data_IF_547702595963
#
_entry.id   IF_547702595963
#
_cell.length_a   1.000
_cell.length_b   1.000
_cell.length_c   1.000
_cell.angle_alpha   90.00
_cell.angle_beta   90.00
_cell.angle_gamma   90.00
#
_symmetry.space_group_name_H-M   'P 1'
#
loop_
_entity.id
_entity.type
_entity.pdbx_description
1 polymer ?
#
# COMPACT_ATOMS: atom_id res chain seq x y z
N UNK A 1 -21.45 -69.17 -33.93
CA UNK A 1 -21.06 -68.81 -32.60
C UNK A 1 -21.46 -67.59 -32.44
N UNK A 2 -22.22 -67.05 -32.10
CA UNK A 2 -22.66 -65.72 -31.80
C UNK A 2 -22.15 -65.25 -30.63
N UNK A 3 -21.28 -64.07 -30.79
CA UNK A 3 -21.02 -63.21 -29.64
C UNK A 3 -22.12 -62.43 -28.48
N UNK A 4 -22.17 -62.64 -28.14
CA UNK A 4 -23.24 -61.80 -27.02
C UNK A 4 -22.75 -60.23 -26.62
N UNK A 5 -22.84 -58.93 -27.13
CA UNK A 5 -22.59 -57.90 -26.40
C UNK A 5 -23.36 -57.28 -25.55
N UNK A 6 -22.79 -57.84 -24.13
CA UNK A 6 -23.20 -57.35 -23.45
C UNK A 6 -23.95 -55.27 -22.93
N UNK A 7 -25.19 -54.88 -23.54
CA UNK A 7 -24.68 -53.81 -23.13
C UNK A 7 -25.59 -53.08 -21.98
N UNK A 8 -24.23 -52.32 -21.15
CA UNK A 8 -24.57 -51.91 -19.92
C UNK A 8 -25.26 -50.76 -19.89
N UNK A 9 -26.56 -50.82 -19.21
CA UNK A 9 -27.76 -49.94 -19.17
C UNK A 9 -26.75 -48.78 -17.89
N UNK A 10 -26.84 -47.38 -18.45
CA UNK A 10 -26.06 -46.31 -17.53
C UNK A 10 -26.64 -46.30 -16.06
N UNK A 11 -26.19 -45.97 -14.98
CA UNK A 11 -26.30 -45.90 -13.54
C UNK A 11 -26.51 -44.69 -13.50
N UNK A 12 -28.04 -44.91 -12.80
CA UNK A 12 -28.94 -43.52 -12.30
C UNK A 12 -27.83 -42.10 -12.37
N UNK A 13 -26.72 -42.32 -11.86
CA UNK A 13 -25.97 -41.31 -11.17
C UNK A 13 -25.39 -41.17 -12.16
N UNK A 14 -25.03 -41.70 -13.49
CA UNK A 14 -24.96 -40.80 -14.62
C UNK A 14 -25.28 -40.54 -15.18
N UNK A 15 -26.51 -40.35 -15.14
CA UNK A 15 -27.81 -39.74 -16.01
C UNK A 15 -27.84 -38.18 -14.96
N UNK A 16 -27.81 -38.27 -13.64
CA UNK A 16 -27.85 -37.67 -12.81
C UNK A 16 -27.03 -36.28 -13.37
N UNK A 17 -25.38 -36.42 -13.33
CA UNK A 17 -24.54 -35.54 -13.56
C UNK A 17 -25.03 -34.89 -14.76
N UNK A 18 -25.46 -35.57 -16.02
CA UNK A 18 -25.72 -34.64 -17.78
C UNK A 18 -26.97 -33.94 -17.44
N UNK A 19 -27.50 -33.67 -15.93
CA UNK A 19 -28.68 -32.83 -16.07
C UNK A 19 -28.57 -31.94 -15.28
N UNK A 20 -27.68 -31.56 -14.52
CA UNK A 20 -26.69 -29.83 -14.04
C UNK A 20 -25.35 -29.92 -14.36
N UNK A 21 -25.07 -29.51 -15.49
CA UNK A 21 -23.21 -29.57 -15.49
C UNK A 21 -22.96 -28.29 -14.81
N UNK A 22 -23.99 -27.47 -14.15
CA UNK A 22 -23.20 -26.07 -13.58
C UNK A 22 -22.85 -26.93 -11.91
N UNK A 23 -23.11 -27.72 -11.74
CA UNK A 23 -23.13 -28.23 -10.27
C UNK A 23 -21.62 -28.69 -9.81
N UNK A 24 -20.98 -29.20 -10.96
CA UNK A 24 -19.67 -29.92 -10.77
C UNK A 24 -18.55 -28.60 -11.01
N UNK A 25 -18.96 -27.10 -11.82
CA UNK A 25 -17.97 -25.89 -11.72
C UNK A 25 -17.87 -25.41 -10.40
N UNK A 26 -19.06 -25.24 -10.20
CA UNK A 26 -19.63 -24.59 -8.65
C UNK A 26 -18.28 -25.47 -7.98
N UNK A 27 -18.55 -26.77 -7.75
CA UNK A 27 -18.25 -27.48 -5.96
C UNK A 27 -16.54 -27.24 -7.22
N UNK A 28 -16.17 -27.31 -7.70
CA UNK A 28 -14.78 -27.12 -8.27
C UNK A 28 -14.26 -25.89 -7.97
N UNK A 29 -15.22 -24.67 -7.96
CA UNK A 29 -14.57 -23.38 -7.66
C UNK A 29 -14.83 -23.16 -6.03
N UNK A 30 -15.75 -23.94 -5.80
CA UNK A 30 -15.65 -23.87 -3.86
C UNK A 30 -14.27 -24.69 -3.30
N UNK A 31 -13.90 -25.97 -4.69
CA UNK A 31 -13.17 -26.57 -3.57
C UNK A 31 -11.89 -25.67 -3.53
N UNK A 32 -11.83 -24.80 -4.76
CA UNK A 32 -10.14 -24.00 -4.94
C UNK A 32 -10.39 -23.07 -4.07
N UNK A 33 -11.58 -22.31 -3.59
CA UNK A 33 -11.78 -20.98 -2.98
C UNK A 33 -10.91 -21.64 -1.58
N UNK A 34 -11.60 -22.89 -0.97
CA UNK A 34 -11.55 -23.56 0.28
C UNK A 34 -9.87 -23.93 0.47
N UNK A 35 -9.33 -24.40 -0.63
CA UNK A 35 -7.78 -24.70 -0.76
C UNK A 35 -6.89 -24.05 -0.66
N UNK A 36 -7.40 -22.50 -1.28
CA UNK A 36 -6.33 -21.23 -1.50
C UNK A 36 -6.32 -20.76 0.31
N UNK A 37 -7.67 -20.84 0.66
CA UNK A 37 -8.08 -20.51 2.04
C UNK A 37 -7.40 -21.56 2.86
N UNK A 38 -7.21 -22.55 3.15
CA UNK A 38 -6.50 -23.36 3.58
C UNK A 38 -5.03 -23.80 3.57
N UNK A 39 -4.44 -23.26 2.83
CA UNK A 39 -3.37 -22.91 2.44
C UNK A 39 -2.64 -22.11 3.12
N UNK A 40 -2.71 -20.16 2.73
CA UNK A 40 -2.87 -19.54 3.41
C UNK A 40 -2.94 -19.39 5.03
N UNK A 41 -4.14 -20.48 5.42
CA UNK A 41 -4.39 -20.22 6.67
C UNK A 41 -2.94 -20.83 7.41
N UNK A 42 -2.94 -22.05 6.91
CA UNK A 42 -1.70 -23.30 7.12
C UNK A 42 -0.49 -22.35 6.86
N UNK A 43 -0.16 -21.56 6.00
CA UNK A 43 1.17 -20.86 6.49
C UNK A 43 1.45 -19.60 7.16
N UNK A 44 0.10 -19.10 7.36
CA UNK A 44 0.15 -17.75 8.55
C UNK A 44 -0.14 -19.14 9.69
N UNK A 45 -0.37 -20.15 10.31
CA UNK A 45 -0.24 -20.60 11.36
C UNK A 45 1.14 -21.56 11.63
N UNK A 46 1.98 -21.68 10.30
CA UNK A 46 3.11 -21.76 10.55
C UNK A 46 4.14 -21.07 10.94
N UNK A 47 3.92 -19.91 10.44
CA UNK A 47 4.49 -18.76 11.07
C UNK A 47 4.55 -18.60 12.68
N UNK A 48 3.40 -18.51 13.12
CA UNK A 48 3.37 -18.58 14.65
C UNK A 48 3.82 -20.04 15.38
N UNK A 49 3.88 -21.10 15.20
CA UNK A 49 4.67 -22.07 15.75
C UNK A 49 6.27 -22.15 15.65
N UNK A 50 6.54 -21.23 14.83
CA UNK A 50 8.12 -21.20 14.82
C UNK A 50 9.03 -19.88 16.11
N UNK A 51 7.82 -19.43 16.59
CA UNK A 51 8.05 -18.08 17.92
C UNK A 51 8.45 -18.29 19.40
N UNK A 52 8.44 -20.01 19.74
CA UNK A 52 8.64 -20.10 20.95
C UNK A 52 9.54 -19.77 21.52
N UNK A 53 10.70 -19.09 20.96
CA UNK A 53 11.94 -19.14 22.36
C UNK A 53 11.86 -17.56 22.59
N UNK A 54 12.14 -17.33 24.00
CA UNK A 54 11.63 -15.90 24.87
C UNK A 54 13.13 -15.22 24.85
N UNK A 55 13.30 -14.54 24.24
CA UNK A 55 14.62 -13.93 24.87
C UNK A 55 13.51 -12.45 25.66
N UNK A 56 14.71 -12.14 26.43
CA UNK A 56 14.12 -11.06 27.15
C UNK A 56 13.91 -9.96 26.93
N UNK A 57 12.68 -9.18 26.44
CA UNK A 57 12.19 -8.03 26.58
C UNK A 57 12.56 -7.16 27.51
N UNK A 58 13.05 -5.94 27.38
CA UNK A 58 13.12 -5.31 28.40
C UNK A 58 11.29 -4.39 28.01
N UNK A 59 10.68 -5.06 29.46
CA UNK A 59 9.35 -4.40 30.08
C UNK A 59 9.33 -2.92 29.89
N UNK A 60 9.04 -2.48 28.30
CA UNK A 60 8.72 -1.23 28.58
C UNK A 60 7.10 -0.61 29.32
N UNK A 61 7.48 0.29 29.97
CA UNK A 61 6.53 1.03 30.96
C UNK A 61 5.32 1.52 30.21
N UNK A 62 3.93 1.50 30.36
CA UNK A 62 2.66 1.60 29.84
C UNK A 62 2.66 2.91 29.13
N UNK A 63 2.75 3.46 28.08
CA UNK A 63 2.61 5.08 27.76
C UNK A 63 1.87 5.52 26.65
N UNK A 64 1.10 6.40 26.47
CA UNK A 64 0.52 6.82 25.35
C UNK A 64 0.87 8.06 24.94
N UNK A 65 0.96 8.41 23.54
CA UNK A 65 1.72 8.95 22.34
C UNK A 65 0.10 9.87 21.96
N UNK A 66 -0.06 11.30 21.89
CA UNK A 66 -0.79 11.87 20.92
C UNK A 66 -0.39 12.00 19.88
N UNK A 67 -1.22 11.81 18.63
CA UNK A 67 -0.64 11.51 16.62
C UNK A 67 -1.59 12.88 16.58
N UNK A 68 -0.78 14.00 16.05
CA UNK A 68 -1.37 15.15 15.59
C UNK A 68 -0.18 15.33 14.13
N UNK A 69 -0.79 15.65 12.57
CA UNK A 69 -0.07 15.97 11.79
C UNK A 69 -1.05 16.21 10.75
N UNK A 70 -0.63 17.57 10.16
CA UNK A 70 -1.17 18.36 9.76
C UNK A 70 -0.38 19.16 8.24
N UNK A 71 -0.62 18.76 7.23
CA UNK A 71 -0.06 19.00 5.64
C UNK A 71 -0.75 19.89 5.10
N UNK A 72 -0.54 20.84 4.94
CA UNK A 72 -0.64 22.26 3.69
C UNK A 72 0.13 22.67 3.27
N UNK A 73 -0.30 23.55 2.46
CA UNK A 73 0.54 24.24 1.13
C UNK A 73 -0.19 25.46 0.62
N UNK A 74 0.49 26.34 0.34
CA UNK A 74 0.48 27.46 -0.85
C UNK A 74 1.18 27.02 -1.83
N UNK A 75 0.76 26.89 -3.25
CA UNK A 75 0.58 26.78 -4.79
C UNK A 75 0.14 27.90 -5.20
N UNK A 76 1.13 27.42 -6.48
CA UNK A 76 1.03 28.57 -8.03
C UNK A 76 1.36 27.95 -9.19
N UNK A 77 0.49 27.72 -10.43
CA UNK A 77 0.65 26.89 -11.65
C UNK A 77 1.07 28.05 -12.51
N UNK A 78 2.05 27.83 -13.10
CA UNK A 78 2.51 28.74 -14.55
C UNK A 78 2.60 28.30 -15.56
N UNK A 79 2.38 28.87 -16.74
CA UNK A 79 2.36 29.03 -18.32
C UNK A 79 0.78 28.97 -18.58
N UNK A 80 0.79 29.04 -20.27
CA UNK A 80 -0.38 29.31 -20.58
C UNK A 80 -1.51 28.32 -19.99
N UNK A 81 -2.42 28.78 -19.13
CA UNK A 81 -3.66 28.07 -19.03
C UNK A 81 -3.42 27.17 -17.86
N UNK A 82 -2.30 27.82 -17.04
CA UNK A 82 -2.64 27.35 -15.73
C UNK A 82 -2.24 28.51 -14.69
N UNK A 83 -3.19 28.60 -14.02
CA UNK A 83 -3.86 30.06 -13.22
C UNK A 83 -3.44 29.27 -11.45
N UNK A 84 -3.88 27.66 -11.91
CA UNK A 84 -4.28 26.98 -10.47
C UNK A 84 -3.27 27.53 -9.30
N UNK A 85 -3.89 28.52 -8.59
CA UNK A 85 -3.44 28.93 -6.86
C UNK A 85 -4.16 28.97 -5.98
N UNK A 86 -4.04 28.45 -5.19
CA UNK A 86 -4.65 28.44 -3.64
C UNK A 86 -3.88 27.93 -2.46
N UNK A 87 -4.46 28.19 -1.17
CA UNK A 87 -3.52 27.39 0.34
C UNK A 87 -5.01 26.63 0.13
N UNK A 88 -4.05 25.50 0.62
CA UNK A 88 -4.65 24.31 0.78
C UNK A 88 -4.57 23.11 2.21
N UNK A 89 -5.40 22.84 2.83
CA UNK A 89 -5.52 22.38 4.14
C UNK A 89 -5.61 20.57 3.63
N UNK A 90 -4.51 19.49 2.70
CA UNK A 90 -3.99 18.74 2.03
C UNK A 90 -5.37 17.74 3.17
N UNK A 91 -4.51 18.00 4.04
CA UNK A 91 -4.91 16.47 5.32
C UNK A 91 -4.35 17.01 6.58
N UNK A 92 -4.89 15.69 7.74
CA UNK A 92 -4.77 15.90 9.08
C UNK A 92 -5.42 14.71 9.52
N UNK A 93 -3.91 14.57 10.05
CA UNK A 93 -4.01 13.08 10.80
C UNK A 93 -4.24 13.36 12.51
N UNK A 94 -5.26 12.75 13.14
CA UNK A 94 -5.60 13.00 14.44
C UNK A 94 -5.83 11.50 15.14
N UNK A 95 -5.01 11.46 15.90
CA UNK A 95 -5.00 10.02 16.98
C UNK A 95 -4.36 10.10 17.80
N UNK A 96 -4.94 8.42 18.98
CA UNK A 96 -3.78 8.16 19.91
C UNK A 96 -3.39 6.76 19.94
N UNK A 97 -2.10 6.22 20.01
CA UNK A 97 -1.34 5.33 20.40
C UNK A 97 -1.25 5.03 21.96
N UNK A 98 -1.44 3.71 22.51
CA UNK A 98 -1.15 3.43 24.18
C UNK A 98 -0.45 2.28 23.52
N UNK A 99 0.61 2.41 24.27
CA UNK A 99 1.18 1.07 24.73
C UNK A 99 1.06 0.51 26.03
N UNK A 100 0.65 -0.89 26.51
CA UNK A 100 0.17 -1.56 27.64
C UNK A 100 1.51 -2.11 28.31
N UNK A 101 2.82 -1.70 27.89
CA UNK A 101 3.92 -3.04 27.47
C UNK A 101 3.62 -4.30 27.77
N UNK A 102 4.81 -5.41 27.40
CA UNK A 102 4.76 -6.59 27.04
C UNK A 102 4.30 -6.74 25.74
N UNK A 103 4.47 -5.11 24.68
CA UNK A 103 4.71 -5.73 23.27
C UNK A 103 3.04 -5.49 23.04
N UNK A 104 2.37 -5.44 23.49
CA UNK A 104 0.73 -4.72 23.49
C UNK A 104 0.56 -3.48 23.06
N UNK A 105 0.05 -3.09 22.07
CA UNK A 105 -0.14 -1.59 21.98
C UNK A 105 -1.85 -1.77 21.44
N UNK A 106 -2.36 -0.48 21.17
CA UNK A 106 -3.59 0.14 20.64
C UNK A 106 -3.23 1.01 19.89
N UNK A 107 -3.70 1.07 18.99
CA UNK A 107 -4.01 2.44 17.95
C UNK A 107 -4.93 3.05 17.18
N UNK A 108 -5.33 4.30 17.30
CA UNK A 108 -6.99 4.96 16.87
C UNK A 108 -6.45 6.26 16.11
N UNK A 109 -6.42 6.01 14.59
CA UNK A 109 -6.42 7.34 13.88
C UNK A 109 -7.50 7.80 12.90
N UNK A 110 -7.62 9.36 12.75
CA UNK A 110 -8.30 9.82 11.92
C UNK A 110 -7.62 10.28 10.97
N UNK A 111 -8.36 10.50 9.69
CA UNK A 111 -7.80 10.68 8.78
C UNK A 111 -8.86 11.89 7.93
N UNK A 112 -8.44 13.00 8.01
CA UNK A 112 -8.98 14.13 7.81
C UNK A 112 -9.01 15.10 6.23
N UNK A 113 -9.46 14.63 5.02
CA UNK A 113 -8.93 15.39 3.81
C UNK A 113 -10.06 15.39 2.79
N UNK A 114 -9.28 16.01 1.92
CA UNK A 114 -10.77 15.71 0.24
C UNK A 114 -10.64 14.51 0.17
N UNK A 115 -12.20 14.59 -0.28
CA UNK A 115 -12.67 13.09 -0.90
C UNK A 115 -13.72 13.34 -1.50
N UNK A 116 -13.42 13.61 -3.08
CA UNK A 116 -13.77 13.71 -3.95
C UNK A 116 -15.15 12.14 -4.42
N UNK A 117 -14.72 10.93 -3.87
CA UNK A 117 -15.91 9.87 -3.81
C UNK A 117 -16.98 10.70 -2.88
N UNK A 118 -17.17 11.56 -1.70
CA UNK A 118 -18.37 11.68 -1.05
C UNK A 118 -18.86 13.49 -1.13
N UNK A 119 -17.35 14.22 -1.60
CA UNK A 119 -17.77 15.53 -1.82
C UNK A 119 -16.81 16.49 -2.10
N UNK A 120 -16.89 17.28 -3.21
CA UNK A 120 -15.51 18.33 -4.05
C UNK A 120 -15.86 19.10 -3.16
N UNK A 121 -16.73 19.59 -2.04
CA UNK A 121 -16.79 21.05 -1.61
C UNK A 121 -16.36 21.01 0.14
N UNK A 122 -16.29 19.85 0.74
CA UNK A 122 -15.79 19.39 1.78
C UNK A 122 -14.85 18.46 2.48
N UNK A 123 -13.90 18.52 3.80
CA UNK A 123 -13.20 17.57 4.10
C UNK A 123 -14.22 16.77 5.23
N UNK A 124 -13.55 15.33 4.68
CA UNK A 124 -14.30 13.93 5.37
C UNK A 124 -13.40 13.34 6.31
N UNK A 125 -13.80 13.05 7.36
CA UNK A 125 -13.03 12.45 8.45
C UNK A 125 -13.03 10.63 8.19
N UNK A 126 -12.06 10.02 8.12
CA UNK A 126 -12.06 8.83 8.08
C UNK A 126 -11.19 8.05 8.75
N UNK A 127 -11.86 6.82 9.39
CA UNK A 127 -10.85 5.82 10.32
C UNK A 127 -9.98 5.89 9.91
N UNK A 128 -8.80 5.64 9.63
CA UNK A 128 -7.39 5.43 9.12
C UNK A 128 -6.63 4.24 10.01
N UNK A 129 -6.76 4.38 11.30
CA UNK A 129 -6.57 3.30 11.87
C UNK A 129 -7.15 3.09 13.43
N UNK A 130 -7.64 1.70 13.39
CA UNK A 130 -8.49 1.31 14.68
C UNK A 130 -7.88 -0.05 15.06
N UNK A 131 -6.47 -0.30 15.42
CA UNK A 131 -6.24 -1.35 15.47
C UNK A 131 -5.14 -1.98 16.53
N UNK A 132 -4.97 -3.13 16.94
CA UNK A 132 -4.06 -3.45 17.95
C UNK A 132 -2.95 -4.42 17.62
N UNK A 133 -1.98 -4.09 17.85
CA UNK A 133 -0.90 -4.80 17.61
C UNK A 133 0.17 -5.49 18.83
N UNK A 134 1.07 -6.48 18.35
CA UNK A 134 1.50 -7.52 19.38
C UNK A 134 2.54 -7.73 19.03
N UNK A 135 3.77 -7.48 19.99
CA UNK A 135 4.98 -7.56 19.76
C UNK A 135 5.96 -8.70 20.09
N UNK A 136 6.12 -9.72 19.95
CA UNK A 136 7.18 -10.62 21.28
C UNK A 136 8.27 -11.26 20.44
N UNK A 137 9.69 -10.75 21.16
CA UNK A 137 10.70 -10.80 20.32
C UNK A 137 10.80 -10.49 19.11
N UNK A 138 10.99 -11.22 17.79
CA UNK A 138 10.81 -11.28 16.15
C UNK A 138 10.16 -11.20 15.61
N UNK A 139 8.51 -11.58 16.43
CA UNK A 139 7.52 -11.64 15.83
C UNK A 139 6.73 -9.81 16.08
N UNK A 140 6.07 -9.85 15.06
CA UNK A 140 4.88 -8.57 15.21
C UNK A 140 3.38 -9.35 14.96
N UNK A 141 2.30 -8.94 15.15
CA UNK A 141 1.19 -9.44 14.61
C UNK A 141 0.24 -8.27 14.84
N UNK A 142 -0.14 -7.62 14.04
CA UNK A 142 -1.24 -6.85 13.84
C UNK A 142 -2.50 -7.08 13.29
N UNK A 143 -3.64 -6.53 14.03
CA UNK A 143 -5.14 -6.76 13.45
C UNK A 143 -5.88 -5.30 14.04
N UNK A 144 -7.17 -5.48 13.13
CA UNK A 144 -8.14 -4.63 13.17
C UNK A 144 -7.87 -3.99 11.44
N UNK A 145 -8.34 -2.93 11.82
CA UNK A 145 -8.00 -1.62 10.67
C UNK A 145 -7.03 -1.26 10.38
N UNK A 146 -6.03 -2.02 10.30
CA UNK A 146 -4.38 -2.09 10.35
C UNK A 146 -3.52 -0.97 8.74
N UNK A 147 -2.30 -0.58 8.75
CA UNK A 147 -1.86 0.01 7.35
C UNK A 147 -1.19 -1.18 6.46
N UNK A 148 -1.29 -0.86 5.49
CA UNK A 148 -0.59 -2.10 5.09
C UNK A 148 0.53 -2.09 4.80
N UNK A 149 1.26 -3.55 4.19
CA UNK A 149 2.53 -3.96 4.22
C UNK A 149 3.24 -3.40 2.68
N UNK A 150 2.49 -3.06 2.16
CA UNK A 150 2.78 -3.02 0.24
C UNK A 150 3.80 -1.58 0.37
N UNK A 151 3.42 -0.88 0.79
CA UNK A 151 4.21 0.88 0.58
C UNK A 151 4.50 1.47 1.92
N UNK A 152 4.12 0.93 2.71
CA UNK A 152 4.75 1.85 4.08
C UNK A 152 6.05 1.72 4.36
N UNK A 153 6.61 1.10 3.63
CA UNK A 153 8.28 0.78 3.64
C UNK A 153 8.81 1.99 2.77
N UNK A 154 8.29 2.08 1.23
CA UNK A 154 8.89 3.20 0.57
C UNK A 154 8.39 4.40 1.12
N UNK A 155 7.40 4.50 1.59
CA UNK A 155 6.90 5.90 2.13
C UNK A 155 7.90 6.32 3.56
N UNK A 156 7.81 5.10 4.34
CA UNK A 156 9.22 6.13 5.20
C UNK A 156 10.58 6.33 5.15
N UNK A 157 10.60 5.53 3.66
CA UNK A 157 12.27 5.57 2.88
C UNK A 157 12.12 7.25 2.55
N UNK A 158 11.07 7.37 1.38
CA UNK A 158 10.70 8.81 0.54
C UNK A 158 10.82 10.21 2.20
N UNK A 159 9.82 10.06 3.10
CA UNK A 159 10.48 10.68 4.30
C UNK A 159 9.27 12.09 4.23
N UNK A 160 8.96 12.53 2.96
CA UNK A 160 8.12 13.34 2.48
C UNK A 160 7.10 13.30 2.13
N UNK A 161 6.32 12.25 2.90
CA UNK A 161 4.69 12.47 2.64
C UNK A 161 3.72 13.23 2.32
N UNK A 162 4.10 14.48 3.32
CA UNK A 162 3.35 16.25 3.07
C UNK A 162 3.87 16.86 2.21
N UNK A 163 4.60 16.88 1.00
CA UNK A 163 4.45 17.09 0.00
C UNK A 163 4.51 15.95 -1.15
N UNK A 164 4.64 14.84 -0.97
CA UNK A 164 3.97 13.97 -2.65
C UNK A 164 3.93 12.73 -1.38
N UNK A 165 2.73 11.90 -1.64
CA UNK A 165 2.34 10.62 -1.31
C UNK A 165 3.70 9.78 -1.96
N UNK A 166 3.97 8.84 -1.56
CA UNK A 166 4.94 7.38 -2.36
C UNK A 166 4.51 7.00 -3.33
N UNK A 167 5.21 6.31 -4.69
CA UNK A 167 4.38 6.09 -5.96
C UNK A 167 3.48 5.51 -5.97
N UNK A 168 3.48 4.42 -4.98
CA UNK A 168 2.29 3.19 -4.83
C UNK A 168 1.01 4.11 -4.28
N UNK A 169 0.75 5.02 -3.58
CA UNK A 169 -0.33 5.44 -2.83
C UNK A 169 -0.52 7.09 -3.89
N UNK A 170 0.27 7.47 -4.22
CA UNK A 170 0.03 8.42 -5.58
C UNK A 170 -0.88 7.73 -6.85
N UNK A 171 -0.13 6.73 -7.03
CA UNK A 171 -1.16 6.10 -8.61
C UNK A 171 -1.71 4.94 -7.75
N UNK A 172 -2.10 5.12 -6.66
CA UNK A 172 -3.26 3.57 -6.39
C UNK A 172 -2.72 2.29 -7.02
N UNK A 173 -1.34 2.01 -6.90
CA UNK A 173 -1.36 0.72 -6.69
C UNK A 173 -1.92 -0.05 -5.45
N UNK A 174 -2.09 0.56 -4.44
CA UNK A 174 -2.94 -0.68 -3.37
C UNK A 174 -3.52 0.84 -2.09
N UNK A 175 -4.04 0.07 -1.31
CA UNK A 175 -4.50 1.10 -0.10
C UNK A 175 -3.51 1.04 1.34
N UNK A 176 -3.10 2.50 1.17
CA UNK A 176 -2.52 2.74 2.64
C UNK A 176 -2.97 2.19 4.25
N UNK A 177 -4.27 1.69 3.97
CA UNK A 177 -4.45 0.95 4.94
C UNK A 177 -6.15 0.50 4.92
N UNK A 178 -6.03 -0.96 5.63
CA UNK A 178 -7.74 -1.62 5.51
C UNK A 178 -7.98 -2.37 6.73
N UNK A 179 -8.94 -3.28 6.36
CA UNK A 179 -9.15 -4.01 7.75
C UNK A 179 -8.96 -5.57 7.84
N UNK A 180 -8.24 -6.17 8.60
CA UNK A 180 -7.42 -7.16 8.33
C UNK A 180 -6.62 -7.89 9.30
N UNK A 181 -5.72 -8.51 8.98
CA UNK A 181 -5.08 -8.83 9.72
C UNK A 181 -3.45 -8.98 9.15
N UNK A 182 -1.89 -8.54 9.74
CA UNK A 182 -0.71 -8.73 8.95
C UNK A 182 0.27 -9.39 10.15
N UNK A 183 1.22 -9.75 9.81
CA UNK A 183 2.28 -10.74 10.08
C UNK A 183 3.69 -10.18 9.96
N UNK A 184 4.62 -9.87 10.64
CA UNK A 184 5.84 -9.52 9.94
C UNK A 184 6.86 -10.11 11.13
N UNK A 185 8.00 -11.17 10.57
CA UNK A 185 8.84 -11.55 11.36
C UNK A 185 10.43 -11.12 10.79
N UNK A 186 11.27 -11.52 11.72
CA UNK A 186 12.57 -11.37 11.86
C UNK A 186 13.41 -12.16 11.64
N UNK A 187 14.17 -12.98 10.74
CA UNK A 187 14.37 -14.47 10.89
C UNK A 187 15.80 -14.09 10.92
N UNK A 188 16.61 -12.94 10.97
CA UNK A 188 17.86 -12.27 11.26
C UNK A 188 17.98 -10.85 11.16
N UNK A 189 19.02 -10.14 11.32
CA UNK A 189 18.91 -8.58 11.37
C UNK A 189 18.98 -7.96 9.99
N UNK A 190 19.44 -9.49 8.97
CA UNK A 190 19.57 -8.75 7.62
C UNK A 190 18.18 -9.18 6.89
N UNK A 191 17.73 -10.69 7.40
CA UNK A 191 16.23 -10.68 6.65
C UNK A 191 15.27 -10.49 7.64
N UNK A 192 14.23 -10.03 6.81
CA UNK A 192 12.79 -10.06 7.42
C UNK A 192 11.10 -10.46 6.43
N UNK A 193 10.73 -11.14 6.60
CA UNK A 193 9.41 -10.99 6.08
C UNK A 193 7.87 -10.34 6.70
N UNK A 194 7.32 -10.16 5.95
CA UNK A 194 5.59 -10.02 6.49
C UNK A 194 4.60 -10.52 5.14
N UNK A 195 3.24 -10.70 6.21
CA UNK A 195 1.76 -11.47 4.90
C UNK A 195 1.25 -10.51 5.84
N UNK A 196 0.38 -9.63 4.67
CA UNK A 196 -0.82 -9.63 5.06
C UNK A 196 -2.85 -10.41 4.21
N UNK A 197 -3.58 -10.10 5.03
CA UNK A 197 -4.86 -10.81 4.77
C UNK A 197 -5.74 -9.26 5.47
N UNK A 198 -6.46 -8.76 3.97
CA UNK A 198 -7.12 -7.30 4.62
C UNK A 198 -8.84 -7.56 3.00
N UNK A 199 -9.34 -6.69 3.56
CA UNK A 199 -10.81 -6.41 2.81
C UNK A 199 -10.42 -6.15 1.60
N UNK A 200 -9.66 -5.30 1.34
CA UNK A 200 -8.95 -5.13 -0.18
C UNK A 200 -9.72 -3.69 -0.87
N UNK A 201 -10.80 -3.03 -0.18
CA UNK A 201 -11.59 -1.74 -0.66
C UNK A 201 -10.91 -0.70 -0.06
N UNK A 202 -9.82 -0.75 1.51
CA UNK A 202 -9.04 0.09 1.92
C UNK A 202 -10.15 1.12 2.84
N UNK A 203 -9.27 1.15 3.87
CA UNK A 203 -10.39 1.87 4.76
C UNK A 203 -11.22 3.43 4.52
N UNK A 204 -10.99 3.69 3.64
CA UNK A 204 -12.30 4.83 3.35
C UNK A 204 -14.16 3.87 2.83
N UNK A 205 -14.04 2.66 2.64
CA UNK A 205 -15.12 2.11 2.18
C UNK A 205 -15.39 0.54 3.18
N UNK A 206 -16.87 0.00 2.81
CA UNK A 206 -16.87 -1.33 3.57
C UNK A 206 -16.33 -2.39 2.60
N UNK A 207 -16.57 -3.17 3.08
CA UNK A 207 -16.28 -4.60 2.36
C UNK A 207 -17.85 -4.38 1.72
N UNK A 208 -17.67 -4.83 -0.17
CA UNK A 208 -18.66 -4.55 -0.98
C UNK A 208 -18.79 -6.00 -1.51
N UNK A 209 -18.10 -6.78 -1.52
CA UNK A 209 -17.98 -8.36 -2.39
C UNK A 209 -17.08 -9.69 -1.01
N UNK A 210 -17.26 -10.42 -1.43
CA UNK A 210 -16.67 -11.48 -0.73
C UNK A 210 -15.04 -12.19 -1.08
N UNK A 211 -14.10 -11.54 -1.99
CA UNK A 211 -12.66 -11.33 -1.94
C UNK A 211 -11.79 -10.81 -1.22
N UNK A 212 -10.74 -10.66 -0.97
CA UNK A 212 -9.81 -10.64 -0.27
C UNK A 212 -8.26 -9.82 -0.82
N UNK A 213 -7.53 -9.18 -0.09
CA UNK A 213 -6.68 -8.58 -0.70
C UNK A 213 -5.15 -9.21 0.32
N UNK A 214 -4.46 -10.40 -0.54
CA UNK A 214 -3.58 -10.81 0.64
C UNK A 214 -1.74 -10.06 -0.28
N UNK A 215 -1.01 -10.36 0.84
CA UNK A 215 0.14 -9.76 0.14
C UNK A 215 1.34 -10.46 0.79
N UNK A 216 2.95 -10.32 0.78
CA UNK A 216 3.71 -11.09 0.82
C UNK A 216 4.84 -10.15 0.75
N UNK A 217 6.04 -9.52 1.30
CA UNK A 217 6.84 -8.97 1.15
C UNK A 217 8.30 -9.45 1.91
N UNK A 218 9.39 -9.29 1.25
CA UNK A 218 10.51 -9.50 1.47
C UNK A 218 11.37 -8.38 1.99
N UNK A 219 12.39 -8.49 2.67
CA UNK A 219 12.63 -6.95 3.02
C UNK A 219 14.48 -7.82 3.78
N UNK A 220 15.48 -7.07 2.91
CA UNK A 220 16.97 -7.44 2.83
C UNK A 220 17.86 -6.36 3.53
N UNK A 221 18.49 -6.15 4.51
CA UNK A 221 19.06 -5.13 4.89
C UNK A 221 20.99 -6.13 4.93
N UNK A 222 21.52 -6.29 3.60
CA UNK A 222 22.67 -6.62 3.64
C UNK A 222 23.51 -6.18 4.24
N UNK A 223 23.80 -4.51 4.45
CA UNK A 223 24.71 -3.37 5.24
C UNK A 223 23.70 -2.20 5.95
N UNK A 224 24.43 -1.63 6.92
CA UNK A 224 23.59 -0.61 7.39
C UNK A 224 23.36 0.11 6.40
N UNK A 225 21.94 0.68 6.60
CA UNK A 225 21.10 1.97 5.41
C UNK A 225 21.13 1.34 4.01
N UNK A 226 21.22 0.37 3.57
CA UNK A 226 21.36 -0.59 2.51
C UNK A 226 20.26 -1.15 2.39
N UNK A 227 18.45 -1.05 1.84
CA UNK A 227 17.48 -2.46 2.22
C UNK A 227 16.87 -2.70 0.66
N UNK A 228 16.91 -3.55 0.60
CA UNK A 228 16.23 -4.00 -0.44
C UNK A 228 14.74 -4.70 -0.16
N UNK A 229 13.94 -4.16 -1.10
CA UNK A 229 12.04 -5.11 -0.80
C UNK A 229 11.78 -5.45 -1.31
N UNK A 230 11.19 -6.58 -1.95
CA UNK A 230 10.45 -7.31 -2.91
C UNK A 230 8.73 -7.35 -2.18
N UNK A 231 7.69 -7.56 -2.87
CA UNK A 231 6.45 -7.41 -2.59
C UNK A 231 5.56 -7.95 -3.44
N UNK A 232 4.39 -9.13 -2.85
CA UNK A 232 3.61 -9.22 -4.12
C UNK A 232 2.34 -9.03 -3.48
N UNK A 233 1.48 -8.77 -4.01
CA UNK A 233 0.07 -9.13 -4.08
C UNK A 233 -0.93 -9.59 -4.74
N UNK A 234 -2.30 -9.99 -4.46
CA UNK A 234 -3.30 -10.55 -5.36
C UNK A 234 -4.50 -9.51 -4.41
N UNK A 235 -5.08 -9.10 -4.98
CA UNK A 235 -6.07 -8.60 -4.74
C UNK A 235 -7.65 -9.23 -5.44
N UNK A 236 -8.32 -10.06 -5.05
CA UNK A 236 -9.57 -10.73 -5.41
C UNK A 236 -10.56 -9.91 -5.91
N UNK A 237 -11.32 -10.46 -6.79
CA UNK A 237 -12.71 -9.88 -7.61
C UNK A 237 -13.68 -11.20 -7.36
N UNK A 238 -14.47 -10.42 -6.51
CA UNK A 238 -15.42 -11.34 -6.54
C UNK A 238 -16.54 -11.02 -7.19
N UNK A 239 -16.43 -10.43 -8.82
CA UNK A 239 -17.78 -10.19 -9.58
C UNK A 239 -17.62 -10.84 -10.81
N UNK A 240 -18.84 -11.21 -11.35
CA UNK A 240 -19.03 -11.77 -12.42
C UNK A 240 -18.10 -10.82 -13.89
N UNK A 241 -17.01 -11.37 -14.44
CA UNK A 241 -16.33 -10.74 -15.39
C UNK A 241 -15.39 -10.16 -15.23
N UNK A 242 -15.27 -9.31 -13.49
CA UNK A 242 -13.66 -8.74 -13.37
C UNK A 242 -12.39 -9.86 -13.11
N UNK A 243 -11.13 -9.25 -13.41
CA UNK A 243 -10.21 -10.13 -12.81
C UNK A 243 -9.51 -9.61 -11.39
N UNK A 244 -9.13 -10.84 -11.29
CA UNK A 244 -8.20 -10.31 -9.42
C UNK A 244 -6.81 -9.48 -10.07
N UNK A 245 -6.89 -8.45 -9.14
CA UNK A 245 -5.76 -7.64 -9.21
C UNK A 245 -4.18 -8.30 -8.73
N UNK A 246 -3.54 -8.00 -10.07
CA UNK A 246 -1.76 -8.94 -8.97
C UNK A 246 -1.06 -7.45 -9.12
N UNK A 247 -0.36 -7.94 -8.08
CA UNK A 247 0.66 -6.73 -7.91
C UNK A 247 2.28 -7.05 -7.56
N UNK A 248 3.14 -6.46 -8.48
CA UNK A 248 4.60 -6.38 -7.59
C UNK A 248 5.11 -5.05 -7.59
N UNK A 249 5.98 -5.03 -6.49
CA UNK A 249 6.58 -3.72 -6.06
C UNK A 249 8.00 -4.45 -5.42
N UNK A 250 8.82 -3.77 -6.46
CA UNK A 250 10.34 -3.87 -6.20
C UNK A 250 10.40 -2.23 -5.54
N UNK A 251 12.35 -1.93 -4.37
CA UNK A 251 12.31 -1.02 -3.78
C UNK A 251 14.07 -1.37 -3.42
N UNK A 252 14.46 -0.35 -3.90
CA UNK A 252 16.29 -0.56 -2.90
C UNK A 252 16.58 0.90 -2.90
N UNK A 253 16.93 0.95 -1.59
CA UNK A 253 17.15 2.22 -0.93
C UNK A 253 18.13 2.45 -0.01
N UNK A 254 19.05 3.34 -0.01
CA UNK A 254 20.54 3.56 0.94
C UNK A 254 20.11 5.22 1.76
N UNK A 255 20.05 4.83 3.18
CA UNK A 255 20.22 5.76 3.81
C UNK A 255 21.36 6.06 4.59
N UNK A 256 22.36 7.06 4.55
CA UNK A 256 23.17 7.73 5.20
C UNK A 256 22.88 8.62 6.12
N UNK A 257 23.72 9.06 6.92
CA UNK A 257 23.17 10.30 7.63
C UNK A 257 23.32 11.39 7.16
N UNK A 258 23.59 11.64 5.95
CA UNK A 258 23.93 13.18 5.36
C UNK A 258 22.91 13.16 4.05
N UNK A 259 22.82 11.40 3.37
CA UNK A 259 21.67 11.66 2.18
C UNK A 259 21.09 10.22 2.21
N UNK A 260 19.74 10.52 1.47
CA UNK A 260 19.19 9.15 1.15
C UNK A 260 18.83 9.33 -0.10
N UNK A 261 18.84 7.72 -0.42
CA UNK A 261 18.47 7.32 -2.43
C UNK A 261 17.49 6.24 -1.83
N UNK A 262 16.81 6.05 -2.61
CA UNK A 262 15.92 5.19 -3.02
C UNK A 262 15.56 5.02 -4.82
N UNK A 263 15.07 3.98 -4.75
CA UNK A 263 14.39 3.52 -6.35
C UNK A 263 13.64 2.32 -6.11
N UNK A 264 12.57 2.70 -6.83
CA UNK A 264 11.02 1.78 -6.88
C UNK A 264 10.66 1.30 -8.24
N UNK A 265 10.57 0.18 -8.53
CA UNK A 265 9.38 -0.44 -9.82
C UNK A 265 8.23 -1.24 -9.20
N UNK A 266 6.90 -0.65 -9.77
CA UNK A 266 6.15 -1.23 -9.58
C UNK A 266 5.22 -1.62 -10.93
N UNK A 267 4.78 -3.19 -10.66
CA UNK A 267 3.67 -3.36 -11.87
C UNK A 267 2.54 -4.07 -11.43
N UNK A 268 0.98 -3.15 -11.70
CA UNK A 268 -0.10 -3.89 -11.56
C UNK A 268 -0.54 -4.52 -12.62
N UNK A 269 -1.27 -5.97 -12.80
CA UNK A 269 -1.63 -6.55 -14.03
C UNK A 269 -3.03 -6.39 -13.72
N UNK A 270 -4.48 -6.51 -14.52
CA UNK A 270 -5.95 -6.17 -14.78
C UNK A 270 -6.16 -5.18 -13.36
N UNK A 271 -5.45 -3.91 -14.02
CA UNK A 271 -5.89 -2.95 -13.04
C UNK A 271 -7.27 -2.19 -13.06
N UNK A 272 -7.96 -1.40 -11.84
CA UNK A 272 -9.50 -1.70 -11.74
C UNK A 272 -9.90 -3.00 -12.34
N UNK A 273 -9.40 -4.15 -12.32
CA UNK A 273 -10.38 -5.28 -12.31
C UNK A 273 -10.78 -5.42 -13.95
N UNK A 274 -9.61 -5.29 -14.54
CA UNK A 274 -10.27 -5.34 -16.42
C UNK A 274 -8.81 -6.17 -16.63
N UNK A 275 -9.18 -7.27 -17.66
CA UNK A 275 -8.83 -7.87 -18.60
C UNK A 275 -7.61 -7.30 -19.08
N UNK A 276 -6.14 -7.70 -18.90
CA UNK A 276 -5.24 -6.88 -19.75
C UNK A 276 -5.07 -5.82 -19.57
N UNK A 277 -5.41 -4.74 -18.49
CA UNK A 277 -4.89 -3.80 -18.46
C UNK A 277 -3.69 -3.35 -17.58
N UNK A 278 -2.60 -3.49 -18.13
CA UNK A 278 -1.05 -3.43 -16.94
C UNK A 278 -1.15 -1.77 -16.63
N UNK A 279 -0.68 -1.52 -15.37
CA UNK A 279 0.18 -0.43 -15.21
C UNK A 279 1.45 -0.48 -14.76
N UNK A 280 2.33 0.27 -15.05
CA UNK A 280 3.67 0.03 -14.63
C UNK A 280 3.91 1.41 -14.16
N UNK A 281 5.24 1.84 -13.83
CA UNK A 281 5.68 2.59 -13.31
C UNK A 281 7.05 2.45 -12.22
N UNK A 282 8.02 3.75 -12.07
CA UNK A 282 8.94 3.50 -11.40
C UNK A 282 9.28 5.11 -10.25
N UNK A 283 9.73 4.74 -9.64
CA UNK A 283 10.22 5.96 -8.58
C UNK A 283 11.79 6.19 -8.06
N UNK A 284 12.63 7.57 -8.79
CA UNK A 284 13.52 7.27 -8.09
C UNK A 284 13.44 8.85 -7.36
N UNK A 285 14.15 8.92 -5.90
CA UNK A 285 14.59 9.72 -5.32
C UNK A 285 15.67 9.86 -4.70
N UNK A 286 15.99 11.13 -4.19
CA UNK A 286 17.59 11.39 -3.38
C UNK A 286 17.00 12.81 -2.11
N UNK A 287 17.76 12.20 -1.07
CA UNK A 287 17.38 14.01 -0.79
C UNK A 287 19.14 14.23 0.77
N UNK A 288 19.67 15.17 0.71
CA UNK A 288 20.44 15.55 1.16
C UNK A 288 20.60 16.79 2.46
N UNK A 289 20.87 15.99 3.67
CA UNK A 289 21.17 16.73 4.77
C UNK A 289 22.74 18.19 4.68
N UNK A 290 21.83 19.39 4.46
CA UNK A 290 23.23 20.44 4.22
C UNK A 290 23.47 20.89 5.79
N UNK A 291 22.27 21.09 6.40
CA UNK A 291 22.82 21.60 7.81
C UNK A 291 21.45 20.37 8.92
N UNK A 292 21.48 20.89 10.20
CA UNK A 292 20.50 20.35 10.89
C UNK A 292 19.13 21.06 10.51
N UNK A 293 18.95 21.80 10.32
CA UNK A 293 17.71 22.43 9.71
C UNK A 293 17.62 22.64 8.54
N UNK A 294 18.24 22.43 7.31
CA UNK A 294 18.01 22.09 5.86
C UNK A 294 18.06 20.87 4.91
N UNK A 295 17.77 20.83 4.55
CA UNK A 295 17.69 19.80 3.41
C UNK A 295 16.89 19.59 1.90
N UNK A 296 17.79 19.43 1.40
CA UNK A 296 17.77 19.58 -0.21
C UNK A 296 17.00 17.97 -0.50
N UNK A 297 16.04 18.12 -1.39
CA UNK A 297 15.67 16.85 -2.38
C UNK A 297 14.74 16.46 -3.51
N UNK A 298 14.89 16.30 -4.52
CA UNK A 298 14.54 15.50 -6.02
C UNK A 298 13.88 13.93 -5.75
N UNK A 299 12.93 13.92 -6.69
CA UNK A 299 12.14 13.48 -6.77
C UNK A 299 11.80 13.04 -8.40
N UNK A 300 11.38 11.46 -8.68
CA UNK A 300 10.89 11.69 -10.29
C UNK A 300 10.09 10.54 -10.10
N UNK A 301 9.45 10.70 -11.01
CA UNK A 301 8.46 9.24 -11.08
C UNK A 301 7.80 9.85 -12.47
N UNK A 302 7.48 7.66 -12.87
CA UNK A 302 6.88 7.32 -14.41
C UNK A 302 6.16 6.93 -13.87
N UNK A 303 4.54 7.15 -14.44
CA UNK A 303 3.45 6.37 -14.48
C UNK A 303 3.26 5.83 -16.04
N UNK A 304 3.14 4.55 -16.75
CA UNK A 304 2.86 4.03 -17.70
C UNK A 304 1.75 2.83 -17.68
N UNK A 305 0.58 2.96 -19.00
CA UNK A 305 -0.09 1.88 -18.70
C UNK A 305 0.22 0.63 -20.17
N UNK A 306 -0.06 -0.44 -20.04
CA UNK A 306 0.56 -1.18 -20.87
C UNK A 306 -0.59 -1.03 -22.15
N UNK A 307 -0.53 -1.01 -23.27
CA UNK A 307 -1.00 -0.81 -24.81
C UNK A 307 -2.19 1.08 -24.40
N UNK A 308 -1.65 1.44 -24.14
CA UNK A 308 -2.30 2.93 -23.69
C UNK A 308 -3.63 2.88 -22.97
N UNK A 309 -4.07 1.91 -21.98
CA UNK A 309 -5.74 1.76 -21.96
C UNK A 309 -5.81 2.86 -21.35
N UNK A 310 -4.95 3.99 -19.98
CA UNK A 310 -5.42 4.41 -19.44
C UNK A 310 -4.51 5.75 -19.63
N UNK A 311 -3.70 6.11 -20.99
CA UNK A 311 -3.16 7.25 -21.09
C UNK A 311 -3.58 8.88 -20.51
N UNK A 312 -4.85 8.75 -20.81
CA UNK A 312 -5.32 9.84 -19.82
C UNK A 312 -4.53 10.15 -18.45
N UNK A 313 -4.55 9.43 -17.78
CA UNK A 313 -3.76 9.20 -16.44
C UNK A 313 -1.83 8.98 -16.42
N UNK A 314 -1.57 8.39 -17.49
CA UNK A 314 0.04 8.12 -17.43
C UNK A 314 0.50 9.66 -17.64
N UNK A 315 1.59 9.97 -16.76
CA UNK A 315 2.30 10.77 -16.48
C UNK A 315 3.59 10.50 -16.08
N UNK A 316 4.30 11.64 -16.05
CA UNK A 316 5.40 11.78 -15.34
C UNK A 316 5.76 12.91 -14.58
N UNK A 317 6.42 12.97 -13.24
CA UNK A 317 6.39 13.73 -12.70
C UNK A 317 7.97 13.82 -11.99
N UNK A 318 8.58 15.55 -11.57
CA UNK A 318 9.31 16.00 -11.16
C UNK A 318 9.45 16.68 -10.16
N UNK A 319 9.94 16.41 -8.87
CA UNK A 319 10.02 17.64 -7.69
C UNK A 319 11.22 17.92 -7.38
N UNK A 320 11.79 19.06 -7.64
CA UNK A 320 12.96 19.73 -6.70
C UNK A 320 12.79 20.34 -5.83
N UNK A 321 13.24 21.06 -4.58
CA UNK A 321 12.94 21.10 -3.59
C UNK A 321 14.14 21.61 -2.61
N UNK A 322 13.41 22.54 -1.29
CA UNK A 322 14.21 22.63 -0.05
C UNK A 322 13.62 22.03 1.69
N UNK A 323 14.01 21.73 2.19
CA UNK A 323 13.36 21.69 3.47
C UNK A 323 13.81 22.40 4.38
N UNK A 324 13.18 22.98 5.47
CA UNK A 324 13.77 23.66 6.19
C UNK A 324 12.96 22.89 7.81
N UNK A 325 13.30 23.08 8.68
CA UNK A 325 13.02 22.84 10.15
C UNK A 325 12.94 23.82 10.77
N UNK A 326 11.39 24.34 11.45
CA UNK A 326 11.24 25.11 12.03
C UNK A 326 11.33 24.34 13.89
N UNK A 327 12.66 24.47 14.37
CA UNK A 327 11.92 23.52 15.50
C UNK A 327 12.03 22.27 15.66
N UNK A 328 11.25 21.37 16.53
CA UNK A 328 10.73 20.07 16.31
C UNK A 328 9.70 19.73 15.51
N UNK A 329 9.05 20.62 15.20
CA UNK A 329 7.10 20.01 15.34
C UNK A 329 6.98 20.64 13.93
N UNK A 330 7.63 21.83 13.49
CA UNK A 330 6.82 22.61 11.79
C UNK A 330 8.17 22.12 10.88
N UNK A 331 7.66 22.51 9.88
CA UNK A 331 8.55 21.98 8.36
C UNK A 331 7.80 22.98 7.38
N UNK A 332 8.89 23.26 6.65
CA UNK A 332 8.71 24.27 5.42
C UNK A 332 9.30 23.89 4.54
N UNK A 333 8.96 23.48 3.58
CA UNK A 333 9.13 22.89 2.20
C UNK A 333 9.12 23.71 0.66
N UNK A 334 9.38 24.82 0.45
CA UNK A 334 9.38 25.52 -1.07
C UNK A 334 9.78 24.05 -1.77
N UNK A 335 9.14 23.66 -3.01
CA UNK A 335 9.64 22.90 -4.13
C UNK A 335 8.93 23.72 -5.86
N UNK A 336 9.44 23.36 -6.41
CA UNK A 336 8.97 23.13 -7.98
C UNK A 336 8.79 21.84 -8.47
N UNK A 337 7.65 21.52 -9.00
CA UNK A 337 6.98 20.50 -9.65
C UNK A 337 6.81 20.51 -11.73
N UNK A 338 7.41 19.82 -11.43
CA UNK A 338 7.07 19.17 -13.19
C UNK A 338 6.20 18.15 -13.77
N UNK A 339 4.79 18.09 -14.72
CA UNK A 339 3.67 17.12 -14.64
C UNK A 339 4.12 17.08 -16.29
N UNK A 340 4.28 16.33 -16.68
CA UNK A 340 4.29 15.86 -18.14
C UNK A 340 3.34 14.64 -18.71
N UNK A 341 1.84 15.15 -18.63
CA UNK A 341 0.99 13.96 -19.32
C UNK A 341 1.38 13.32 -20.14
N UNK A 342 1.21 12.02 -20.81
CA UNK A 342 1.08 11.18 -22.15
C UNK A 342 0.68 11.24 -23.07
N UNK A 343 -0.70 11.72 -22.72
CA UNK A 343 -1.70 11.25 -23.40
C UNK A 343 -1.28 12.79 -24.45
N UNK A 344 -2.25 12.28 -25.97
CA UNK A 344 -1.93 13.45 -27.03
C UNK A 344 -2.91 14.85 -26.76
N UNK A 345 -1.57 16.00 -27.22
CA UNK A 345 -2.55 16.98 -26.93
C UNK A 345 -2.62 17.72 -25.28
N UNK A 346 -2.23 16.71 -24.31
CA UNK A 346 -2.19 17.47 -23.00
C UNK A 346 -1.63 18.33 -22.60
N UNK A 347 -1.09 18.95 -21.73
CA UNK A 347 -0.59 20.14 -21.69
C UNK A 347 0.23 19.95 -20.35
N UNK A 348 2.01 20.41 -20.54
CA UNK A 348 2.40 20.20 -19.01
C UNK A 348 1.87 21.05 -18.13
N UNK A 349 2.27 20.33 -16.98
CA UNK A 349 2.02 21.42 -15.92
C UNK A 349 3.56 22.12 -14.79
N UNK A 350 3.13 22.68 -14.88
CA UNK A 350 4.49 23.83 -13.80
C UNK A 350 3.65 24.48 -12.79
N UNK A 351 4.78 23.96 -11.18
CA UNK A 351 4.08 24.71 -10.17
C UNK A 351 5.45 24.97 -9.10
N UNK A 352 5.14 26.04 -8.53
CA UNK A 352 5.54 25.95 -7.53
C UNK A 352 4.77 25.87 -6.08
N UNK A 353 5.53 25.22 -5.28
CA UNK A 353 4.34 24.82 -3.95
C UNK A 353 5.83 25.16 -2.77
N UNK A 354 4.87 25.53 -1.58
CA UNK A 354 5.44 25.95 -0.37
C UNK A 354 4.25 24.75 0.66
N UNK A 355 4.76 23.48 0.35
CA UNK A 355 4.81 23.09 1.53
C UNK A 355 4.75 23.03 3.27
N UNK A 356 3.64 22.89 4.08
CA UNK A 356 3.98 23.05 5.65
C UNK A 356 3.69 21.78 5.94
N UNK A 357 4.36 21.33 6.96
CA UNK A 357 4.02 20.09 7.86
C UNK A 357 4.17 20.68 9.27
N UNK A 358 2.79 20.61 10.07
CA UNK A 358 3.09 20.59 11.79
C UNK A 358 2.78 18.81 12.45
N UNK A 359 3.38 18.89 13.10
CA UNK A 359 3.39 17.66 13.59
C UNK A 359 3.98 16.91 15.63
N UNK A 360 3.46 16.29 15.95
CA UNK A 360 3.96 15.83 17.37
C UNK A 360 3.52 14.19 17.21
#
# INVERSE_FOLDING_TARGET
>A
MPTFSISRKPNRFEIFLKLFPDTFAVSNLIRQKTMKTKMILAGVLACIGIGAQAQNAKTEEPKGKAIVQVFGNFHTGFGADNDDRGFELERSYLGYEYNFGKGLSVKGVMDIGKSSDVSDYQRIAYIKNAMVSWKKGRLTLNGGLISTTQFNFQEKFWGYRYIMKSFQDEYKFGNSADLGLSVAYKFADWLSADAIIVNGEGYKKIQKNDGFNYGLGLTLTPVKGLQIRVYGGLNESDEDGKKDITNLATFIGYKHEKFTLGAEYNQMWNASNKENAGLNGYSLFASVKLSDVTELYARFDDLYSKDDWNIAKDESTAILGAQFKLGKYVKIAPNFRFTAPKADGAKEGYYAYVNCYFGF
#
